data_IF_393299946042
#
_entry.id   IF_393299946042
#
_cell.length_a   1.000
_cell.length_b   1.000
_cell.length_c   1.000
_cell.angle_alpha   90.00
_cell.angle_beta   90.00
_cell.angle_gamma   90.00
#
_symmetry.space_group_name_H-M   'P 1'
#
loop_
_entity.id
_entity.type
_entity.pdbx_description
1 polymer ?
#
# COMPACT_ATOMS: atom_id res chain seq x y z
N UNK A 1 6.16 -15.21 -31.46
CA UNK A 1 6.93 -16.29 -30.38
C UNK A 1 5.52 -16.66 -29.82
N UNK A 2 5.09 -18.27 -29.44
CA UNK A 2 4.17 -18.10 -28.91
C UNK A 2 4.59 -18.59 -27.36
N UNK A 3 3.94 -17.68 -26.92
CA UNK A 3 4.00 -17.79 -25.05
C UNK A 3 3.66 -18.92 -24.59
N UNK A 4 4.48 -20.17 -24.41
CA UNK A 4 3.78 -21.39 -24.02
C UNK A 4 3.84 -20.73 -22.37
N UNK A 5 2.55 -21.60 -21.49
CA UNK A 5 2.12 -21.73 -19.88
C UNK A 5 3.32 -22.13 -19.10
N UNK A 6 3.04 -20.97 -17.85
CA UNK A 6 4.32 -21.40 -17.26
C UNK A 6 3.87 -23.17 -16.83
N UNK A 7 2.45 -23.71 -16.94
CA UNK A 7 2.50 -25.15 -16.86
C UNK A 7 2.72 -26.26 -17.59
N UNK A 8 2.74 -25.75 -19.03
CA UNK A 8 3.36 -26.58 -20.19
C UNK A 8 5.06 -26.54 -19.83
N UNK A 9 5.30 -25.58 -19.01
CA UNK A 9 7.22 -26.04 -19.04
C UNK A 9 7.25 -26.81 -17.69
N UNK A 10 6.60 -27.45 -17.19
CA UNK A 10 6.66 -27.82 -15.71
C UNK A 10 5.34 -28.68 -15.64
N UNK A 11 5.22 -30.16 -16.38
CA UNK A 11 4.67 -31.30 -15.96
C UNK A 11 4.26 -31.93 -15.08
N UNK A 12 5.49 -31.82 -13.96
CA UNK A 12 5.84 -32.64 -12.31
C UNK A 12 4.22 -31.76 -11.76
N UNK A 13 4.13 -30.37 -11.72
CA UNK A 13 2.79 -29.86 -11.45
C UNK A 13 1.81 -29.79 -11.81
N UNK A 14 1.50 -30.98 -12.64
CA UNK A 14 -0.32 -31.30 -13.12
C UNK A 14 -0.51 -32.22 -12.61
N UNK A 15 -0.78 -31.75 -11.11
CA UNK A 15 -1.69 -32.32 -10.19
C UNK A 15 -3.04 -33.95 -10.93
N UNK A 16 -3.73 -34.62 -10.77
CA UNK A 16 -4.24 -35.05 -10.98
C UNK A 16 -5.97 -34.84 -10.31
N UNK A 17 -6.08 -33.81 -10.62
CA UNK A 17 -7.64 -33.13 -9.10
C UNK A 17 -8.75 -34.19 -10.29
N UNK A 18 -9.47 -35.03 -9.93
CA UNK A 18 -10.45 -35.30 -10.65
C UNK A 18 -11.30 -34.27 -10.13
N UNK A 19 -11.92 -33.51 -10.83
CA UNK A 19 -13.29 -32.73 -10.81
C UNK A 19 -14.18 -33.06 -10.46
N UNK A 20 -15.23 -32.94 -9.40
CA UNK A 20 -16.22 -33.10 -9.01
C UNK A 20 -17.44 -33.15 -9.94
N UNK A 21 -18.33 -33.98 -10.33
CA UNK A 21 -19.43 -33.89 -11.20
C UNK A 21 -20.56 -32.83 -10.83
N UNK A 22 -20.22 -31.97 -9.68
CA UNK A 22 -21.29 -30.47 -9.75
C UNK A 22 -20.54 -28.92 -9.68
N UNK A 23 -19.63 -29.18 -10.47
CA UNK A 23 -19.14 -28.36 -11.31
C UNK A 23 -18.54 -26.86 -10.89
N UNK A 24 -18.57 -26.91 -9.73
CA UNK A 24 -18.53 -25.55 -8.70
C UNK A 24 -17.00 -25.79 -7.81
N UNK A 25 -15.78 -25.70 -8.27
CA UNK A 25 -14.91 -25.88 -7.40
C UNK A 25 -14.03 -24.66 -7.53
N UNK A 26 -13.28 -23.52 -6.64
CA UNK A 26 -12.87 -22.61 -6.32
C UNK A 26 -11.34 -23.36 -6.84
N UNK A 27 -11.13 -23.78 -8.16
CA UNK A 27 -10.10 -24.72 -7.76
C UNK A 27 -9.01 -23.88 -7.39
N UNK A 28 -8.90 -22.64 -7.69
CA UNK A 28 -7.78 -21.47 -7.21
C UNK A 28 -7.26 -21.54 -5.82
N UNK A 29 -8.47 -21.64 -5.10
CA UNK A 29 -8.35 -21.53 -3.67
C UNK A 29 -7.58 -22.95 -2.82
N UNK A 30 -8.21 -24.06 -3.98
CA UNK A 30 -7.80 -25.54 -3.10
C UNK A 30 -6.11 -26.00 -4.01
N UNK A 31 -5.77 -25.51 -5.17
CA UNK A 31 -4.60 -25.48 -5.15
C UNK A 31 -3.21 -24.37 -4.59
N UNK A 32 -3.83 -23.34 -4.41
CA UNK A 32 -3.22 -22.78 -3.39
C UNK A 32 -2.95 -23.01 -1.97
N UNK A 33 -3.96 -23.40 -0.88
CA UNK A 33 -4.13 -23.97 -0.09
C UNK A 33 -2.91 -25.56 0.02
N UNK A 34 -3.03 -26.26 -1.08
CA UNK A 34 -2.10 -27.49 -0.99
C UNK A 34 -0.47 -26.85 -1.65
N UNK A 35 -0.89 -26.12 -2.06
CA UNK A 35 0.63 -25.58 -2.75
C UNK A 35 1.94 -24.89 -1.51
N UNK A 36 0.72 -24.40 -0.64
CA UNK A 36 1.00 -23.60 0.22
C UNK A 36 1.05 -24.65 1.89
N UNK A 37 0.92 -25.22 1.86
CA UNK A 37 1.30 -26.48 2.60
C UNK A 37 2.32 -27.13 2.55
N UNK A 38 2.95 -27.09 1.41
CA UNK A 38 4.71 -27.29 1.50
C UNK A 38 5.55 -26.50 1.64
N UNK A 39 5.11 -25.31 1.78
CA UNK A 39 5.99 -23.92 2.31
C UNK A 39 4.96 -23.11 2.81
N UNK A 40 5.11 -23.45 4.46
CA UNK A 40 5.19 -21.63 5.70
C UNK A 40 5.30 -20.78 5.28
N UNK A 41 4.93 -20.32 4.22
CA UNK A 41 5.11 -18.64 3.54
C UNK A 41 4.28 -17.76 4.87
N UNK A 42 2.99 -18.39 5.33
CA UNK A 42 2.81 -17.23 6.80
C UNK A 42 3.22 -17.26 7.63
N UNK A 43 3.61 -16.14 8.32
CA UNK A 43 4.51 -15.52 9.16
C UNK A 43 3.13 -14.68 9.59
N UNK A 44 2.87 -15.54 10.96
CA UNK A 44 1.60 -15.45 11.64
C UNK A 44 2.15 -13.85 12.79
N UNK A 45 3.07 -13.42 13.08
CA UNK A 45 3.94 -12.27 13.80
C UNK A 45 4.22 -10.57 12.37
N UNK A 46 4.60 -11.13 11.29
CA UNK A 46 4.41 -10.11 10.40
C UNK A 46 2.63 -9.85 9.76
N UNK A 47 2.36 -11.43 9.93
CA UNK A 47 0.39 -10.75 9.76
C UNK A 47 0.06 -9.70 10.41
N UNK A 48 -0.11 -10.03 12.17
CA UNK A 48 -0.42 -9.60 13.19
C UNK A 48 0.11 -7.37 12.81
N UNK A 49 1.72 -7.34 12.79
CA UNK A 49 1.98 -6.60 12.71
C UNK A 49 1.18 -5.75 11.49
N UNK A 50 1.19 -5.95 10.49
CA UNK A 50 0.41 -5.50 9.16
C UNK A 50 -1.00 -5.25 8.98
N UNK A 51 -1.67 -6.05 9.90
CA UNK A 51 -3.15 -5.62 10.99
C UNK A 51 -3.71 -4.53 11.22
N UNK A 52 -2.37 -3.94 12.84
CA UNK A 52 -1.90 -3.12 13.24
C UNK A 52 -1.56 -1.88 12.16
N UNK A 53 -0.78 -2.26 10.86
CA UNK A 53 -0.19 -1.05 10.75
C UNK A 53 -1.91 -0.62 9.19
N UNK A 54 -2.86 -1.62 9.09
CA UNK A 54 -3.74 -1.26 8.36
C UNK A 54 -5.11 -0.73 9.18
N UNK A 55 -5.18 -1.03 9.77
CA UNK A 55 -6.38 -0.39 11.34
C UNK A 55 -5.59 0.88 11.26
N UNK A 56 -4.37 1.09 11.22
CA UNK A 56 -3.98 2.67 11.76
C UNK A 56 -4.23 3.60 10.60
N UNK A 57 -3.85 2.92 8.97
CA UNK A 57 -4.30 3.56 8.06
C UNK A 57 -5.59 3.89 7.86
N UNK A 58 -6.22 2.83 8.11
CA UNK A 58 -7.94 3.01 8.15
C UNK A 58 -8.40 4.65 8.61
N UNK A 59 -7.79 4.11 9.78
CA UNK A 59 -8.55 5.49 10.80
C UNK A 59 -7.94 6.63 10.32
N UNK A 60 -6.46 6.84 9.37
CA UNK A 60 -6.08 8.33 8.92
C UNK A 60 -7.28 8.50 7.85
N UNK A 61 -7.42 6.94 6.84
CA UNK A 61 -8.24 7.80 5.67
C UNK A 61 -10.22 7.92 6.15
N UNK A 62 -10.50 7.96 7.27
CA UNK A 62 -11.75 8.18 8.15
C UNK A 62 -11.31 9.84 8.59
N UNK A 63 -10.21 9.91 8.74
CA UNK A 63 -9.93 11.24 9.66
C UNK A 63 -9.86 12.33 8.27
N UNK A 64 -9.08 11.91 7.22
CA UNK A 64 -9.10 12.90 5.64
C UNK A 64 -10.83 12.86 5.40
N UNK A 65 -11.47 12.33 5.33
CA UNK A 65 -12.73 11.65 4.40
C UNK A 65 -13.79 13.45 4.74
N UNK A 66 -13.79 14.01 6.20
CA UNK A 66 -14.75 14.80 6.21
C UNK A 66 -13.86 16.55 5.17
N UNK A 67 -12.74 16.57 5.53
CA UNK A 67 -11.92 17.69 4.66
C UNK A 67 -12.23 17.24 3.20
N UNK A 68 -12.39 15.95 2.89
CA UNK A 68 -12.23 15.77 1.21
C UNK A 68 -13.65 16.34 0.52
N UNK A 69 -15.09 15.91 1.79
CA UNK A 69 -16.38 16.36 1.68
C UNK A 69 -16.65 17.78 1.23
N UNK A 70 -15.58 18.69 2.20
CA UNK A 70 -15.68 19.89 2.34
C UNK A 70 -14.26 20.60 0.83
N UNK A 71 -13.81 19.69 0.40
CA UNK A 71 -12.93 20.02 -0.65
C UNK A 71 -11.88 20.85 -0.22
N UNK A 72 -11.66 20.77 1.30
CA UNK A 72 -10.39 21.51 1.71
C UNK A 72 -8.97 20.85 1.35
N UNK A 73 -9.10 19.36 0.68
CA UNK A 73 -8.14 18.98 0.15
C UNK A 73 -9.13 17.77 -0.70
N UNK A 74 -8.44 18.22 -2.26
CA UNK A 74 -8.50 17.23 -3.23
C UNK A 74 -8.33 15.53 -2.79
N UNK A 75 -7.45 15.40 -2.74
CA UNK A 75 -6.60 14.23 -2.86
C UNK A 75 -6.02 13.66 -1.42
N UNK A 76 -5.78 12.72 -1.06
CA UNK A 76 -5.49 12.41 0.14
C UNK A 76 -3.82 13.06 0.24
N UNK A 77 -3.47 12.82 -1.31
CA UNK A 77 -1.83 12.79 -1.77
C UNK A 77 -1.38 14.68 -0.83
N UNK A 78 -2.79 15.52 -1.06
CA UNK A 78 -2.49 17.12 -0.14
C UNK A 78 -2.58 16.84 1.34
N UNK A 79 -2.66 15.87 1.97
CA UNK A 79 -2.84 15.89 3.59
C UNK A 79 -1.59 15.59 4.16
N UNK A 80 -1.47 16.04 5.39
CA UNK A 80 -0.81 16.31 5.85
C UNK A 80 -1.17 15.69 7.03
N UNK A 81 -0.93 14.62 8.05
CA UNK A 81 -1.09 13.68 9.12
C UNK A 81 -0.53 13.95 10.30
N UNK A 82 -1.33 14.56 11.39
CA UNK A 82 -0.44 14.29 12.82
C UNK A 82 -1.45 13.29 13.36
N UNK A 83 -1.04 12.36 14.07
CA UNK A 83 -1.29 11.09 14.99
C UNK A 83 -0.20 10.71 15.89
N UNK A 84 -0.88 9.86 16.73
CA UNK A 84 -0.04 8.83 18.02
C UNK A 84 1.10 7.89 17.15
N UNK A 85 2.20 8.24 17.88
CA UNK A 85 3.54 6.61 17.50
C UNK A 85 2.20 5.07 16.90
N UNK A 86 2.62 4.42 15.91
CA UNK A 86 2.63 3.66 16.02
C UNK A 86 3.85 2.55 15.76
N UNK A 87 4.22 1.59 16.76
CA UNK A 87 5.25 0.90 16.96
C UNK A 87 5.40 -0.11 15.68
N UNK A 88 4.79 -0.79 15.44
CA UNK A 88 4.47 -1.74 13.97
C UNK A 88 5.30 -1.04 12.89
N UNK A 89 4.99 0.53 12.63
CA UNK A 89 4.89 1.19 11.60
C UNK A 89 6.74 1.60 11.71
N UNK A 90 7.82 1.01 12.83
CA UNK A 90 8.96 1.76 12.63
C UNK A 90 9.62 1.25 11.57
N UNK A 91 10.51 2.05 10.88
CA UNK A 91 11.58 1.40 9.55
C UNK A 91 10.56 1.46 8.09
N UNK A 92 9.17 2.44 8.31
CA UNK A 92 8.17 2.26 7.69
C UNK A 92 7.88 3.30 6.76
N UNK A 93 7.74 4.13 5.90
CA UNK A 93 7.04 5.48 5.27
C UNK A 93 5.43 5.05 5.13
N UNK A 94 5.36 5.86 6.69
CA UNK A 94 4.15 5.35 6.51
C UNK A 94 3.00 6.16 6.15
N UNK A 95 3.73 7.59 5.37
CA UNK A 95 3.09 8.62 4.39
C UNK A 95 2.70 7.94 3.28
N UNK A 96 3.69 6.56 2.67
CA UNK A 96 3.54 6.01 1.43
C UNK A 96 2.43 5.03 1.64
N UNK A 97 2.18 4.97 2.93
CA UNK A 97 1.05 3.56 3.11
C UNK A 97 0.13 4.25 3.15
N UNK A 98 0.02 5.59 3.71
CA UNK A 98 -1.44 6.39 3.58
C UNK A 98 -1.65 7.18 2.64
N UNK A 99 -0.71 6.92 1.59
CA UNK A 99 -1.20 7.84 0.16
C UNK A 99 -1.23 9.11 0.63
N UNK A 100 -0.19 9.99 1.67
CA UNK A 100 -0.58 11.33 2.12
C UNK A 100 0.79 12.31 1.91
N UNK A 101 0.78 13.16 2.44
CA UNK A 101 2.08 13.74 1.79
C UNK A 101 3.11 13.82 3.08
N UNK A 102 2.33 13.80 4.02
CA UNK A 102 3.21 13.46 5.39
C UNK A 102 2.64 12.91 6.18
N UNK A 103 3.00 12.61 7.46
CA UNK A 103 2.69 11.57 8.80
C UNK A 103 3.95 12.15 9.69
N UNK A 104 3.42 13.01 10.65
CA UNK A 104 3.77 13.64 12.03
C UNK A 104 3.40 12.30 12.96
N UNK A 105 4.75 11.52 13.80
CA UNK A 105 4.05 10.83 14.77
C UNK A 105 4.73 11.55 16.12
N UNK A 106 4.09 11.50 16.78
CA UNK A 106 4.38 11.98 18.26
C UNK A 106 3.78 11.06 19.21
N UNK A 107 4.31 10.83 20.23
CA UNK A 107 3.81 9.76 21.58
C UNK A 107 2.75 10.83 22.94
N UNK A 108 2.97 12.17 22.01
CA UNK A 108 1.52 12.74 22.94
C UNK A 108 0.22 13.22 22.25
N UNK A 109 0.07 12.85 20.81
CA UNK A 109 -1.00 12.55 20.43
C UNK A 109 -1.77 11.71 20.29
N UNK A 110 -2.94 12.30 21.24
CA UNK A 110 -4.15 10.75 21.35
C UNK A 110 -5.05 10.78 19.79
N UNK A 111 -5.46 12.16 19.04
CA UNK A 111 -5.78 12.36 17.99
C UNK A 111 -5.52 12.49 16.40
N UNK A 112 -5.93 11.99 15.80
CA UNK A 112 -5.71 11.92 14.61
C UNK A 112 -5.42 13.41 13.54
N UNK A 113 -4.99 14.36 13.74
CA UNK A 113 -5.62 15.97 12.93
C UNK A 113 -4.66 16.16 11.91
N UNK A 114 -5.64 16.28 10.83
CA UNK A 114 -5.72 16.47 9.20
C UNK A 114 -5.78 18.00 9.06
N UNK A 115 -4.84 18.35 8.15
CA UNK A 115 -4.60 19.81 7.34
C UNK A 115 -4.36 19.52 5.89
N UNK A 116 -4.19 20.28 5.55
CA UNK A 116 -3.68 20.59 3.62
C UNK A 116 -2.25 20.69 3.90
N UNK A 117 -1.14 20.05 2.75
CA UNK A 117 0.07 19.87 2.86
C UNK A 117 0.27 21.13 1.90
N UNK A 118 1.69 22.28 2.56
CA UNK A 118 1.67 23.18 1.79
C UNK A 118 3.28 23.11 0.61
N UNK A 119 3.35 21.40 0.58
CA UNK A 119 4.24 21.74 -0.29
C UNK A 119 4.06 21.18 -2.10
N UNK A 120 4.77 21.39 -2.44
CA UNK A 120 4.74 21.08 -4.02
C UNK A 120 4.31 20.23 -4.71
N UNK A 121 3.72 20.15 -5.63
CA UNK A 121 3.72 18.80 -6.16
C UNK A 121 4.47 18.39 -7.55
N UNK A 122 5.22 17.78 -7.45
CA UNK A 122 6.08 16.98 -8.40
C UNK A 122 5.15 16.45 -9.90
N UNK A 123 5.77 17.29 -10.80
CA UNK A 123 5.17 16.86 -12.66
C UNK A 123 4.92 15.60 -12.92
N UNK A 124 5.50 14.53 -12.75
CA UNK A 124 5.59 13.90 -12.83
C UNK A 124 4.91 12.36 -12.01
N UNK A 125 5.37 12.05 -10.46
CA UNK A 125 4.58 11.37 -9.36
C UNK A 125 3.50 11.73 -8.93
N UNK A 126 3.47 13.02 -8.44
CA UNK A 126 2.37 13.87 -8.23
C UNK A 126 2.00 14.06 -6.66
N UNK A 127 3.17 13.46 -5.84
CA UNK A 127 3.79 13.52 -4.53
C UNK A 127 4.30 15.00 -4.15
N UNK A 128 3.56 15.44 -3.49
CA UNK A 128 3.49 16.83 -2.75
C UNK A 128 5.22 16.13 -1.61
N UNK A 129 6.19 16.76 -1.66
CA UNK A 129 7.59 16.58 -1.76
C UNK A 129 8.55 17.70 -0.81
N UNK A 130 9.05 17.96 0.17
CA UNK A 130 9.45 18.99 0.78
C UNK A 130 10.80 19.55 -0.61
N UNK A 131 11.31 18.63 -1.01
CA UNK A 131 12.10 19.37 -2.50
C UNK A 131 11.65 19.64 -2.97
N UNK A 132 10.42 20.07 -3.84
CA UNK A 132 10.17 20.15 -4.97
C UNK A 132 9.58 21.38 -4.89
N UNK A 133 10.51 22.67 -5.29
CA UNK A 133 10.08 23.83 -5.12
C UNK A 133 9.01 24.72 -5.68
N UNK A 134 8.32 24.00 -6.71
CA UNK A 134 7.49 24.84 -6.85
C UNK A 134 6.00 23.07 -7.85
N UNK A 135 5.41 23.89 -8.57
CA UNK A 135 3.88 23.11 -8.83
C UNK A 135 4.57 22.44 -10.50
N UNK A 136 4.66 21.01 -10.54
CA UNK A 136 5.12 20.75 -11.76
C UNK A 136 6.89 20.64 -11.67
N UNK A 137 7.48 20.42 -11.01
CA UNK A 137 9.04 20.88 -11.21
C UNK A 137 9.14 18.71 -10.44
N UNK A 138 10.20 18.23 -10.94
CA UNK A 138 10.16 16.90 -10.20
C UNK A 138 11.17 16.85 -9.01
N UNK A 139 10.42 15.73 -8.60
CA UNK A 139 11.50 15.38 -7.18
C UNK A 139 12.97 14.89 -7.52
N UNK A 140 13.29 14.28 -6.44
CA UNK A 140 14.79 14.09 -6.42
C UNK A 140 14.66 12.83 -7.35
N UNK A 141 13.90 11.62 -6.91
CA UNK A 141 13.77 10.31 -7.13
C UNK A 141 13.37 10.43 -8.88
N UNK A 142 12.51 11.04 -9.12
CA UNK A 142 11.90 11.73 -11.02
C UNK A 142 12.94 11.75 -11.72
N UNK A 143 13.79 12.84 -11.11
CA UNK A 143 14.63 13.62 -11.77
C UNK A 143 16.17 12.37 -11.69
N UNK A 144 16.41 11.45 -10.82
CA UNK A 144 17.32 10.60 -10.62
C UNK A 144 16.68 9.45 -12.39
N UNK A 145 15.82 9.33 -12.52
CA UNK A 145 15.14 8.29 -13.29
C UNK A 145 14.91 9.15 -14.61
N UNK A 146 14.85 9.98 -14.78
CA UNK A 146 14.64 10.93 -16.26
C UNK A 146 15.61 10.75 -16.68
N UNK A 147 17.22 11.20 -15.97
CA UNK A 147 18.28 11.48 -16.47
C UNK A 147 19.37 9.96 -16.06
N UNK A 148 19.32 9.43 -15.84
CA UNK A 148 19.89 7.72 -16.32
C UNK A 148 19.45 7.26 -17.40
#
# INVERSE_FOLDING_TARGET
IPTQSVFERRPELRMQHEVPADGVMDVALVCIDEMVGAFCWRDEALGSKWDVIRSSRDQVNEAIEPLRREKVVRSSLEATVSMGVVPEAAGIDFAEICIVAKVDMDAGQDAIAVQPSDWHKCGRCWRLLPEVTEDGALCDRCDTVLNT
#
